data_IF_776492151172
#
_entry.id   IF_776492151172
#
_cell.length_a   1.000
_cell.length_b   1.000
_cell.length_c   1.000
_cell.angle_alpha   90.00
_cell.angle_beta   90.00
_cell.angle_gamma   90.00
#
_symmetry.space_group_name_H-M   'P 1'
#
loop_
_entity.id
_entity.type
_entity.pdbx_description
1 polymer ?
#
# COMPACT_ATOMS: atom_id res chain seq x y z
N UNK A 1 -85.27 -5.45 95.28
CA UNK A 1 -85.80 -6.18 94.64
C UNK A 1 -85.63 -5.28 93.31
N UNK A 2 -84.79 -5.89 92.49
CA UNK A 2 -84.06 -5.62 90.73
C UNK A 2 -85.26 -5.31 90.17
N UNK A 3 -86.15 -4.32 89.45
CA UNK A 3 -86.93 -4.95 88.74
C UNK A 3 -86.28 -5.77 87.42
N UNK A 4 -86.87 -6.35 86.70
CA UNK A 4 -86.67 -7.22 85.57
C UNK A 4 -86.98 -6.86 84.56
N UNK A 5 -87.24 -5.70 84.37
CA UNK A 5 -87.92 -4.94 82.95
C UNK A 5 -87.32 -3.78 82.60
N UNK A 6 -86.24 -3.59 83.85
CA UNK A 6 -85.01 -2.29 83.01
C UNK A 6 -84.29 -2.85 82.01
N UNK A 7 -84.81 -2.35 81.00
CA UNK A 7 -83.49 -2.98 80.03
C UNK A 7 -82.41 -1.79 79.36
N UNK A 8 -82.06 -0.89 80.61
CA UNK A 8 -81.17 0.33 80.46
C UNK A 8 -80.25 -0.10 81.02
N UNK A 9 -79.96 -1.05 81.66
CA UNK A 9 -78.53 -1.34 82.36
C UNK A 9 -77.94 -2.61 81.75
N UNK A 10 -77.83 -3.39 80.61
CA UNK A 10 -77.35 -3.95 79.69
C UNK A 10 -75.83 -3.38 79.74
N UNK A 11 -75.27 -4.25 80.20
CA UNK A 11 -73.68 -4.17 79.99
C UNK A 11 -73.32 -4.05 78.27
N UNK A 12 -72.38 -2.85 78.44
CA UNK A 12 -71.99 -2.17 76.70
C UNK A 12 -70.69 -2.83 76.35
N UNK A 13 -71.13 -3.41 75.45
CA UNK A 13 -70.28 -4.64 74.82
C UNK A 13 -69.24 -3.90 73.76
N UNK A 14 -67.90 -3.78 75.00
CA UNK A 14 -66.75 -3.06 74.24
C UNK A 14 -66.08 -3.92 73.23
N UNK A 15 -66.77 -3.68 71.91
CA UNK A 15 -65.57 -5.37 71.21
C UNK A 15 -64.02 -4.77 71.24
N UNK A 16 -63.46 -5.53 70.65
CA UNK A 16 -62.01 -5.62 70.33
C UNK A 16 -61.48 -4.44 70.51
N UNK A 17 -60.51 -4.55 71.30
CA UNK A 17 -59.82 -3.55 72.03
C UNK A 17 -58.44 -2.77 70.29
N UNK A 18 -58.86 -1.48 70.03
CA UNK A 18 -57.66 -1.16 68.84
C UNK A 18 -56.77 -1.88 68.84
N UNK A 19 -55.82 -1.94 68.32
CA UNK A 19 -54.26 -2.61 68.33
C UNK A 19 -53.63 -0.78 68.44
N UNK A 20 -53.03 -1.09 69.25
CA UNK A 20 -52.08 -0.42 69.77
C UNK A 20 -51.00 0.06 68.36
N UNK A 21 -51.50 1.16 67.69
CA UNK A 21 -50.15 1.63 66.87
C UNK A 21 -49.06 1.97 67.81
N UNK A 22 -48.01 1.88 67.18
CA UNK A 22 -46.18 2.05 67.32
C UNK A 22 -45.83 0.95 67.43
N UNK A 23 -45.84 -0.60 67.02
CA UNK A 23 -45.20 -1.52 67.32
C UNK A 23 -45.34 -2.32 65.88
N UNK A 24 -44.49 -2.26 64.98
CA UNK A 24 -45.11 -3.65 63.85
C UNK A 24 -45.21 -4.64 64.66
N UNK A 25 -45.93 -5.10 63.92
CA UNK A 25 -46.56 -6.78 64.45
C UNK A 25 -44.76 -7.50 64.29
N UNK A 26 -44.82 -8.32 65.01
CA UNK A 26 -43.15 -8.92 64.77
C UNK A 26 -43.39 -9.77 63.81
N UNK A 27 -43.52 -9.27 62.85
CA UNK A 27 -44.00 -10.02 61.25
C UNK A 27 -41.97 -11.10 61.62
N UNK A 28 -42.32 -12.29 61.76
CA UNK A 28 -41.43 -13.24 61.74
C UNK A 28 -40.25 -12.60 61.01
N UNK A 29 -39.38 -12.58 62.83
CA UNK A 29 -37.83 -12.19 62.58
C UNK A 29 -37.05 -13.70 62.21
N UNK A 30 -36.78 -13.64 61.32
CA UNK A 30 -36.53 -15.10 61.11
C UNK A 30 -35.42 -16.07 62.06
N UNK A 31 -35.64 -16.85 62.24
CA UNK A 31 -35.13 -17.86 62.64
C UNK A 31 -33.75 -17.80 62.30
N UNK A 32 -32.90 -18.81 63.89
CA UNK A 32 -31.28 -18.46 63.39
C UNK A 32 -31.53 -19.42 61.89
N UNK A 33 -32.17 -20.44 62.53
CA UNK A 33 -31.82 -21.47 61.16
C UNK A 33 -32.09 -21.12 59.29
N UNK A 34 -33.35 -19.83 59.50
CA UNK A 34 -33.54 -19.63 58.70
C UNK A 34 -32.57 -18.59 57.90
N UNK A 35 -32.06 -17.46 59.00
CA UNK A 35 -30.98 -16.96 58.63
C UNK A 35 -29.55 -17.86 58.15
N UNK A 36 -29.43 -18.44 58.79
CA UNK A 36 -28.45 -19.64 58.52
C UNK A 36 -28.63 -20.44 56.80
N UNK A 37 -29.43 -20.49 56.50
CA UNK A 37 -29.87 -21.27 55.54
C UNK A 37 -29.74 -20.26 54.30
N UNK A 38 -30.67 -19.08 54.61
CA UNK A 38 -30.35 -18.19 53.68
C UNK A 38 -28.96 -17.26 53.69
N UNK A 39 -28.13 -17.68 54.35
CA UNK A 39 -26.75 -17.36 54.59
C UNK A 39 -25.96 -18.41 53.10
N UNK A 40 -25.83 -19.19 53.96
CA UNK A 40 -25.72 -20.67 52.99
C UNK A 40 -25.95 -20.40 51.36
N UNK A 41 -27.36 -20.27 51.43
CA UNK A 41 -27.77 -19.97 49.93
C UNK A 41 -27.44 -19.26 48.94
N UNK A 42 -27.26 -18.01 49.70
CA UNK A 42 -26.39 -16.70 48.99
C UNK A 42 -24.62 -17.05 48.95
N UNK A 43 -24.43 -17.89 49.73
CA UNK A 43 -22.99 -18.08 49.66
C UNK A 43 -22.71 -19.05 48.63
N UNK A 44 -23.34 -20.19 48.45
CA UNK A 44 -23.26 -20.46 47.09
C UNK A 44 -24.00 -20.44 45.76
N UNK A 45 -24.90 -19.12 45.47
CA UNK A 45 -25.37 -18.45 44.45
C UNK A 45 -23.84 -17.89 44.03
N UNK A 46 -22.88 -16.95 44.98
CA UNK A 46 -21.90 -16.14 44.89
C UNK A 46 -20.92 -17.64 44.26
N UNK A 47 -20.49 -18.58 45.09
CA UNK A 47 -19.36 -19.14 44.34
C UNK A 47 -19.83 -20.15 43.02
N UNK A 48 -21.28 -20.00 42.98
CA UNK A 48 -21.61 -20.38 41.51
C UNK A 48 -21.88 -19.55 40.17
N UNK A 49 -21.33 -18.65 40.65
CA UNK A 49 -20.70 -16.86 39.59
C UNK A 49 -20.08 -16.84 38.72
N UNK A 50 -19.00 -18.01 38.67
CA UNK A 50 -18.15 -18.19 37.20
C UNK A 50 -18.80 -17.87 36.31
N UNK A 51 -20.24 -17.25 36.10
CA UNK A 51 -20.75 -17.29 34.49
C UNK A 51 -20.20 -16.19 33.51
N UNK A 52 -19.25 -15.52 34.17
CA UNK A 52 -17.76 -15.13 33.35
C UNK A 52 -16.57 -15.66 32.36
N UNK A 53 -16.17 -16.87 33.29
CA UNK A 53 -15.44 -17.29 33.03
C UNK A 53 -14.86 -17.18 31.28
N UNK A 54 -15.85 -17.99 30.21
CA UNK A 54 -15.96 -17.88 28.92
C UNK A 54 -16.07 -16.63 28.23
N UNK A 55 -16.19 -15.32 28.63
CA UNK A 55 -16.72 -13.93 28.64
C UNK A 55 -15.11 -13.65 28.98
N UNK A 56 -14.54 -13.94 30.08
CA UNK A 56 -12.93 -13.80 30.32
C UNK A 56 -11.67 -14.28 29.19
N UNK A 57 -12.12 -15.49 29.12
CA UNK A 57 -11.21 -16.09 27.78
C UNK A 57 -11.24 -15.77 26.72
N UNK A 58 -12.81 -15.37 26.30
CA UNK A 58 -13.24 -14.72 24.94
C UNK A 58 -12.33 -13.45 24.82
N UNK A 59 -12.30 -12.67 26.03
CA UNK A 59 -11.92 -11.41 26.01
C UNK A 59 -9.97 -11.31 25.86
N UNK A 60 -9.51 -12.14 26.50
CA UNK A 60 -7.91 -12.48 26.35
C UNK A 60 -7.88 -13.06 25.40
N UNK A 61 -8.63 -14.07 24.03
CA UNK A 61 -8.32 -14.52 22.92
C UNK A 61 -8.10 -13.27 21.98
N UNK A 62 -9.31 -12.06 22.53
CA UNK A 62 -9.04 -10.99 21.00
C UNK A 62 -8.43 -10.09 21.81
N UNK A 63 -7.86 -9.63 22.65
CA UNK A 63 -6.44 -9.06 22.85
C UNK A 63 -5.69 -9.65 22.85
N UNK A 64 -5.50 -10.73 22.78
CA UNK A 64 -4.37 -11.66 21.78
C UNK A 64 -3.95 -11.23 20.24
N UNK A 65 -5.29 -11.57 19.75
CA UNK A 65 -5.80 -11.06 18.45
C UNK A 65 -5.47 -9.48 18.61
N UNK A 66 -5.76 -8.50 18.88
CA UNK A 66 -5.32 -7.32 18.90
C UNK A 66 -4.09 -6.96 18.63
N UNK A 67 -3.31 -7.89 19.40
CA UNK A 67 -1.62 -7.85 19.38
C UNK A 67 -0.82 -8.17 18.56
N UNK A 68 -1.27 -9.55 18.13
CA UNK A 68 -0.97 -10.03 16.75
C UNK A 68 -1.23 -8.86 15.62
N UNK A 69 -2.25 -8.62 15.28
CA UNK A 69 -2.56 -7.90 14.46
C UNK A 69 -2.04 -6.54 14.44
N UNK A 70 -1.69 -5.92 15.55
CA UNK A 70 -0.71 -4.64 15.80
C UNK A 70 0.73 -5.01 15.41
N UNK A 71 1.32 -6.11 15.74
CA UNK A 71 2.22 -6.76 15.65
C UNK A 71 2.60 -6.86 13.60
N UNK A 72 1.64 -7.44 12.94
CA UNK A 72 1.80 -7.40 11.67
C UNK A 72 1.49 -6.38 10.75
N UNK A 73 1.00 -5.55 11.68
CA UNK A 73 0.43 -4.14 10.72
C UNK A 73 1.72 -2.97 10.60
N UNK A 74 2.75 -3.34 12.04
CA UNK A 74 4.32 -3.03 12.34
C UNK A 74 5.16 -3.19 11.30
N UNK A 75 5.29 -4.36 10.67
CA UNK A 75 5.89 -5.23 9.98
C UNK A 75 5.37 -4.92 8.49
N UNK A 76 4.25 -4.34 8.54
CA UNK A 76 3.67 -3.85 6.92
C UNK A 76 4.01 -2.74 6.73
N UNK A 77 3.96 -2.00 7.75
CA UNK A 77 4.38 -0.76 7.28
C UNK A 77 6.21 -0.13 7.24
N UNK A 78 7.07 -1.01 7.95
CA UNK A 78 8.15 -0.70 8.18
C UNK A 78 8.45 -1.56 6.14
N UNK A 79 8.12 -2.74 6.10
CA UNK A 79 7.92 -3.17 4.49
C UNK A 79 7.98 -2.26 3.73
N UNK A 80 6.18 -1.15 3.28
CA UNK A 80 5.44 -0.26 2.66
C UNK A 80 6.90 1.18 2.51
N UNK A 81 7.13 1.32 3.98
CA UNK A 81 8.53 2.34 3.86
C UNK A 81 9.86 1.88 2.98
N UNK A 82 9.96 1.04 3.33
CA UNK A 82 11.16 0.39 2.98
C UNK A 82 10.93 0.23 0.92
N UNK A 83 9.95 -0.18 0.45
CA UNK A 83 9.24 -0.19 -0.54
C UNK A 83 9.51 1.15 -1.28
N UNK A 84 8.68 2.08 -0.02
CA UNK A 84 8.80 3.40 -0.94
C UNK A 84 10.18 4.18 -1.10
N UNK A 85 11.18 4.30 0.00
CA UNK A 85 12.65 4.16 -0.44
C UNK A 85 12.99 4.24 -1.42
N UNK A 86 12.94 2.78 -1.99
CA UNK A 86 13.45 1.81 -2.90
C UNK A 86 12.66 2.50 -4.28
N UNK A 87 11.38 2.88 -4.22
CA UNK A 87 10.93 3.51 -5.42
C UNK A 87 11.25 4.87 -5.92
N UNK A 88 12.04 5.38 -4.65
CA UNK A 88 12.23 6.85 -4.83
C UNK A 88 13.27 6.80 -5.29
N UNK A 89 14.77 5.74 -4.68
CA UNK A 89 16.30 5.93 -5.05
C UNK A 89 15.96 5.75 -6.92
N UNK A 90 14.91 4.25 -7.18
CA UNK A 90 15.00 4.14 -8.28
C UNK A 90 14.43 5.14 -9.52
N UNK A 91 13.93 6.12 -9.10
CA UNK A 91 13.02 7.20 -9.75
C UNK A 91 14.19 8.48 -10.17
N UNK A 92 14.70 8.95 -9.19
CA UNK A 92 16.20 9.28 -9.29
C UNK A 92 17.13 8.47 -9.90
N UNK A 93 17.18 7.74 -10.22
CA UNK A 93 18.44 7.26 -11.04
C UNK A 93 18.01 6.86 -12.35
N UNK A 94 16.45 6.37 -12.88
CA UNK A 94 15.95 6.93 -13.98
C UNK A 94 16.22 8.14 -14.71
N UNK A 95 16.05 9.02 -13.96
CA UNK A 95 15.64 10.23 -13.90
C UNK A 95 17.39 10.37 -14.46
N UNK A 96 18.41 10.68 -13.59
CA UNK A 96 19.53 10.36 -14.16
C UNK A 96 20.08 9.92 -15.04
N UNK A 97 19.79 8.75 -15.63
CA UNK A 97 20.17 8.24 -16.68
C UNK A 97 20.06 8.54 -18.39
N UNK A 98 18.46 8.98 -17.79
CA UNK A 98 17.88 9.71 -18.86
C UNK A 98 18.39 11.19 -19.08
N UNK A 99 19.13 11.64 -17.95
CA UNK A 99 19.24 12.83 -18.12
C UNK A 99 20.53 12.53 -18.95
N UNK A 100 21.16 11.55 -18.51
CA UNK A 100 22.90 11.20 -19.30
C UNK A 100 22.79 10.40 -21.12
N UNK A 101 21.44 9.83 -21.10
CA UNK A 101 21.31 9.80 -22.52
C UNK A 101 20.92 10.54 -23.38
N UNK A 102 20.39 11.71 -22.78
CA UNK A 102 20.09 13.37 -23.50
C UNK A 102 21.24 13.73 -23.89
N UNK A 103 22.12 14.04 -22.52
CA UNK A 103 23.27 14.70 -23.11
C UNK A 103 24.11 13.74 -24.08
N UNK A 104 24.16 12.34 -24.18
CA UNK A 104 24.73 11.47 -25.13
C UNK A 104 24.13 11.33 -26.22
N UNK A 105 22.92 11.92 -26.47
CA UNK A 105 21.67 11.77 -27.99
C UNK A 105 22.67 13.90 -28.43
N UNK A 106 22.27 14.51 -27.33
CA UNK A 106 22.84 15.66 -28.10
C UNK A 106 24.58 15.81 -28.62
N UNK A 107 25.55 15.15 -27.69
CA UNK A 107 26.95 14.71 -28.12
C UNK A 107 27.10 14.07 -29.39
N UNK A 108 26.36 12.98 -29.84
CA UNK A 108 25.89 12.25 -31.21
C UNK A 108 25.39 13.09 -32.21
N UNK A 109 24.80 14.55 -31.80
CA UNK A 109 24.08 15.06 -33.35
C UNK A 109 25.22 16.10 -33.72
N UNK A 110 26.31 16.37 -32.83
CA UNK A 110 27.03 17.65 -33.31
C UNK A 110 28.17 16.80 -34.11
N UNK A 111 28.36 15.56 -34.16
CA UNK A 111 29.36 14.86 -34.76
C UNK A 111 29.47 13.94 -36.48
N UNK A 112 28.07 14.04 -36.66
CA UNK A 112 28.22 13.62 -38.30
C UNK A 112 28.23 14.46 -39.07
N UNK A 113 29.74 13.96 -39.32
CA UNK A 113 31.15 14.09 -40.54
C UNK A 113 30.86 13.37 -40.90
N UNK A 114 29.79 13.52 -42.47
CA UNK A 114 30.62 12.38 -43.59
C UNK A 114 31.31 12.41 -44.54
N UNK A 115 32.33 11.78 -44.39
CA UNK A 115 33.39 11.95 -45.48
C UNK A 115 32.76 11.27 -46.69
N UNK A 116 33.13 11.57 -47.33
CA UNK A 116 33.30 10.94 -49.15
C UNK A 116 34.08 10.50 -49.93
N UNK A 117 34.38 9.67 -49.71
CA UNK A 117 35.75 8.91 -50.17
C UNK A 117 35.45 8.57 -51.85
N UNK A 118 35.96 8.32 -52.58
CA UNK A 118 36.69 7.34 -53.84
C UNK A 118 37.82 6.38 -53.89
N UNK A 119 37.60 5.20 -54.80
CA UNK A 119 38.75 5.00 -55.28
C UNK A 119 38.57 4.54 -56.38
N UNK A 120 39.86 4.97 -57.26
CA UNK A 120 39.78 4.58 -58.86
C UNK A 120 40.11 3.45 -59.20
N UNK A 121 39.61 2.50 -60.19
CA UNK A 121 40.12 1.12 -60.39
C UNK A 121 41.51 0.82 -60.15
N UNK A 122 41.41 -0.32 -59.83
CA UNK A 122 43.37 -0.51 -59.34
C UNK A 122 43.46 0.33 -58.54
N UNK A 123 43.66 1.22 -57.79
CA UNK A 123 44.32 1.90 -56.86
C UNK A 123 44.14 0.42 -55.84
N UNK A 124 44.55 0.97 -54.87
CA UNK A 124 44.93 0.10 -53.01
C UNK A 124 43.94 1.19 -51.99
N UNK A 125 44.39 2.05 -52.66
CA UNK A 125 43.55 3.03 -51.18
C UNK A 125 42.39 4.06 -51.30
N UNK A 126 41.66 4.26 -50.30
CA UNK A 126 40.62 5.24 -50.55
C UNK A 126 40.91 6.51 -50.70
N UNK A 127 40.82 7.15 -51.29
CA UNK A 127 40.76 9.10 -51.03
C UNK A 127 39.76 9.86 -50.69
N UNK A 128 39.81 10.34 -49.84
CA UNK A 128 38.26 11.49 -49.54
C UNK A 128 38.69 12.60 -50.14
N UNK A 129 37.60 12.62 -50.65
CA UNK A 129 37.47 14.35 -51.74
C UNK A 129 36.76 15.65 -50.74
N UNK A 130 35.66 15.37 -49.76
CA UNK A 130 35.12 15.75 -49.31
C UNK A 130 34.75 15.70 -47.82
N UNK A 131 34.77 16.20 -46.59
CA UNK A 131 34.19 16.05 -45.30
C UNK A 131 32.82 17.25 -45.47
N UNK A 132 31.67 16.78 -45.05
CA UNK A 132 30.40 17.58 -45.14
C UNK A 132 29.85 17.75 -43.61
N UNK A 133 29.87 18.39 -43.28
CA UNK A 133 29.08 18.54 -41.85
C UNK A 133 27.98 18.57 -41.63
N UNK A 134 27.02 17.96 -40.55
CA UNK A 134 25.78 17.79 -40.51
C UNK A 134 25.19 17.45 -41.09
N UNK A 135 25.56 16.80 -42.33
CA UNK A 135 24.83 15.66 -43.58
C UNK A 135 23.83 15.00 -42.63
N UNK A 136 22.86 14.75 -42.80
CA UNK A 136 22.23 13.78 -42.20
C UNK A 136 22.06 12.13 -43.72
N UNK A 137 21.80 11.33 -42.84
CA UNK A 137 22.41 10.09 -43.53
C UNK A 137 21.35 9.97 -45.04
N UNK A 138 19.96 10.00 -45.05
CA UNK A 138 19.46 10.50 -46.51
C UNK A 138 20.23 11.15 -47.45
N UNK A 139 20.69 12.40 -47.16
CA UNK A 139 21.55 13.14 -47.60
C UNK A 139 23.02 12.81 -48.40
N UNK A 140 23.47 12.31 -47.92
CA UNK A 140 24.73 11.26 -47.37
C UNK A 140 24.44 10.37 -48.69
N UNK A 141 23.62 9.62 -48.52
CA UNK A 141 22.90 8.53 -49.55
C UNK A 141 22.77 9.03 -51.16
N UNK A 142 22.04 10.06 -50.99
CA UNK A 142 21.79 11.03 -51.62
C UNK A 142 22.96 11.30 -53.00
N UNK A 143 23.95 12.43 -52.04
CA UNK A 143 25.02 12.75 -52.68
C UNK A 143 26.11 11.41 -53.07
N UNK A 144 26.53 10.82 -52.72
CA UNK A 144 26.82 9.50 -53.12
C UNK A 144 26.69 8.91 -54.57
N UNK A 145 25.10 8.59 -54.71
CA UNK A 145 24.50 8.36 -55.46
C UNK A 145 24.87 9.30 -57.38
N UNK A 146 24.61 10.66 -56.93
CA UNK A 146 25.01 11.77 -57.22
C UNK A 146 26.11 11.80 -58.39
N UNK A 147 27.45 11.47 -57.08
CA UNK A 147 28.54 10.99 -57.66
C UNK A 147 29.19 10.10 -58.48
N UNK A 148 28.24 8.78 -58.37
CA UNK A 148 28.38 8.31 -58.88
C UNK A 148 27.72 8.10 -60.25
N UNK A 149 26.81 8.63 -60.36
CA UNK A 149 26.13 8.97 -61.87
C UNK A 149 27.46 9.77 -62.54
N UNK A 150 27.88 10.96 -61.71
CA UNK A 150 28.43 12.04 -62.69
C UNK A 150 29.74 10.99 -63.05
N UNK A 151 30.19 10.21 -61.94
CA UNK A 151 31.16 9.18 -62.55
C UNK A 151 31.17 8.26 -63.52
N UNK A 152 30.11 7.70 -63.85
CA UNK A 152 29.84 6.93 -64.62
C UNK A 152 29.73 7.65 -65.97
N UNK A 153 29.76 9.35 -66.31
CA UNK A 153 29.70 9.79 -67.69
C UNK A 153 30.95 9.92 -67.43
N UNK A 154 31.96 9.89 -66.85
CA UNK A 154 33.73 9.72 -66.85
C UNK A 154 34.24 8.63 -66.89
N UNK A 155 35.34 8.22 -67.88
CA UNK A 155 36.07 7.73 -68.06
C UNK A 155 36.66 6.54 -66.62
N UNK A 156 36.55 7.62 -65.83
CA UNK A 156 37.24 6.76 -64.52
C UNK A 156 36.14 6.13 -63.71
N UNK A 157 36.38 4.64 -63.88
CA UNK A 157 35.51 3.51 -63.45
C UNK A 157 35.93 3.62 -61.69
N UNK A 158 35.49 4.54 -61.29
CA UNK A 158 35.29 4.93 -59.70
C UNK A 158 34.83 4.06 -58.87
N UNK A 159 35.05 3.37 -57.85
CA UNK A 159 34.02 3.61 -56.69
C UNK A 159 33.83 4.43 -55.81
N UNK A 160 32.25 4.76 -55.06
CA UNK A 160 32.37 5.95 -54.10
C UNK A 160 32.18 5.40 -52.84
N UNK A 161 32.27 5.72 -51.99
CA UNK A 161 31.58 5.55 -50.22
C UNK A 161 31.29 6.67 -49.70
N UNK A 162 30.43 6.81 -48.79
CA UNK A 162 30.17 7.56 -47.47
C UNK A 162 30.95 6.50 -46.09
N UNK A 163 31.43 7.85 -45.08
CA UNK A 163 31.46 7.40 -43.81
C UNK A 163 31.62 8.25 -42.99
N UNK A 164 31.03 7.80 -41.52
CA UNK A 164 30.77 8.49 -40.56
C UNK A 164 31.91 7.83 -39.95
N UNK A 165 31.96 9.35 -38.98
CA UNK A 165 33.15 9.07 -38.04
C UNK A 165 32.84 7.61 -36.58
N UNK A 166 31.53 7.53 -36.77
CA UNK A 166 31.02 6.01 -35.53
C UNK A 166 31.40 4.87 -36.50
N UNK A 167 32.00 4.73 -37.77
CA UNK A 167 32.71 3.88 -38.22
C UNK A 167 31.33 2.84 -39.18
N UNK A 168 30.21 4.06 -39.36
CA UNK A 168 28.81 3.65 -40.52
C UNK A 168 29.96 3.68 -41.81
N UNK A 169 29.71 3.08 -42.88
CA UNK A 169 30.27 3.00 -43.78
C UNK A 169 28.87 2.77 -45.21
N UNK A 170 28.61 3.34 -45.80
CA UNK A 170 27.73 3.42 -47.50
C UNK A 170 28.62 2.83 -48.58
N UNK A 171 28.20 1.95 -48.70
CA UNK A 171 28.25 1.96 -50.31
C UNK A 171 27.31 1.72 -50.86
N UNK A 172 27.04 2.13 -52.24
CA UNK A 172 26.12 2.25 -53.33
C UNK A 172 25.73 1.08 -53.41
N UNK A 173 26.82 0.08 -53.78
CA UNK A 173 26.00 -1.40 -54.49
C UNK A 173 25.42 -2.67 -53.35
N UNK A 174 25.56 -1.74 -52.53
CA UNK A 174 24.46 -2.89 -50.89
C UNK A 174 23.19 -2.42 -51.04
N UNK A 175 23.10 -1.11 -52.21
CA UNK A 175 21.32 -1.55 -51.98
C UNK A 175 21.39 -1.93 -53.45
N UNK A 176 20.60 -3.21 -53.27
CA UNK A 176 19.86 -4.21 -54.00
C UNK A 176 18.68 -3.53 -54.33
#
# INVERSE_FOLDING_TARGET
MIDANDKHTGRLDLGVEPKKRGRPPTGAALSGAERQRAYRERQQKIMSRDDNSELRLALKAALDDVEDLRMKLRVELEMTHKAQSKAVQLELRVNELEAELASRRTMIGSDRVWRMQYKVKGARNWTTTRSIDGMQEDEAFLKVRELVAQAAGSDRNSQWRAIREDGVIFNPKDCK
#
